data_IF_513190990188
#
_entry.id   IF_513190990188
#
_cell.length_a   1.000
_cell.length_b   1.000
_cell.length_c   1.000
_cell.angle_alpha   90.00
_cell.angle_beta   90.00
_cell.angle_gamma   90.00
#
_symmetry.space_group_name_H-M   'P 1'
#
loop_
_entity.id
_entity.type
_entity.pdbx_description
1 polymer ?
#
# COMPACT_ATOMS: atom_id res chain seq x y z
N UNK A 1 -25.75 -59.81 3.55
CA UNK A 1 -25.97 -59.08 3.10
C UNK A 1 -25.40 -59.11 1.38
N UNK A 2 -25.69 -58.87 0.49
CA UNK A 2 -25.39 -58.77 -0.75
C UNK A 2 -24.00 -57.85 -1.02
N UNK A 3 -22.98 -58.10 -1.88
CA UNK A 3 -22.00 -57.22 -2.20
C UNK A 3 -22.29 -56.88 -3.08
N UNK A 4 -23.09 -55.84 -3.34
CA UNK A 4 -23.70 -55.20 -4.78
C UNK A 4 -22.11 -54.47 -5.96
N UNK A 5 -22.38 -55.49 -6.66
CA UNK A 5 -20.88 -55.43 -7.42
C UNK A 5 -20.58 -53.96 -8.24
N UNK A 6 -19.55 -53.46 -8.15
CA UNK A 6 -18.74 -52.03 -8.49
C UNK A 6 -19.17 -51.96 -9.99
N UNK A 7 -19.83 -50.70 -10.13
CA UNK A 7 -19.88 -50.43 -11.52
C UNK A 7 -18.80 -50.36 -12.64
N UNK A 8 -19.01 -51.12 -13.80
CA UNK A 8 -17.95 -50.91 -14.82
C UNK A 8 -17.44 -49.81 -14.88
N UNK A 9 -17.66 -48.34 -14.76
CA UNK A 9 -17.00 -47.68 -15.02
C UNK A 9 -15.96 -46.81 -14.17
N UNK A 10 -16.26 -47.47 -12.40
CA UNK A 10 -15.57 -47.64 -11.76
C UNK A 10 -14.01 -48.22 -11.56
N UNK A 11 -14.11 -49.56 -12.42
CA UNK A 11 -13.08 -50.16 -13.12
C UNK A 11 -12.14 -49.23 -13.90
N UNK A 12 -12.85 -48.84 -14.68
CA UNK A 12 -12.25 -47.95 -16.47
C UNK A 12 -11.54 -46.53 -15.57
N UNK A 13 -12.56 -45.70 -14.64
CA UNK A 13 -12.02 -45.02 -13.99
C UNK A 13 -11.67 -45.09 -12.40
N UNK A 14 -10.78 -45.27 -11.83
CA UNK A 14 -10.76 -45.37 -10.48
C UNK A 14 -10.32 -44.29 -9.62
N UNK A 15 -11.63 -43.54 -9.18
CA UNK A 15 -11.28 -42.12 -8.61
C UNK A 15 -9.82 -42.13 -8.14
N UNK A 16 -9.27 -41.20 -8.52
CA UNK A 16 -7.89 -40.64 -7.95
C UNK A 16 -7.72 -39.99 -6.71
N UNK A 17 -8.93 -39.80 -6.05
CA UNK A 17 -9.36 -39.29 -4.67
C UNK A 17 -10.39 -39.98 -4.38
N UNK A 18 -10.15 -40.30 -2.67
CA UNK A 18 -11.02 -40.59 -1.86
C UNK A 18 -11.67 -39.58 -0.60
N UNK A 19 -12.90 -39.92 -0.19
CA UNK A 19 -13.32 -38.80 0.77
C UNK A 19 -12.30 -38.85 2.15
N UNK A 20 -11.55 -39.88 1.97
CA UNK A 20 -10.31 -39.83 3.33
C UNK A 20 -8.86 -38.83 2.63
N UNK A 21 -8.89 -38.89 1.29
CA UNK A 21 -7.75 -37.87 0.94
C UNK A 21 -8.39 -36.00 1.08
N UNK A 22 -9.67 -35.85 1.59
CA UNK A 22 -9.77 -34.80 1.66
C UNK A 22 -9.55 -34.47 3.46
N UNK A 23 -9.10 -35.50 4.08
CA UNK A 23 -9.21 -35.66 5.20
C UNK A 23 -7.76 -35.96 5.80
N UNK A 24 -7.21 -36.55 5.07
CA UNK A 24 -5.68 -37.06 5.21
C UNK A 24 -4.48 -35.54 4.79
N UNK A 25 -4.62 -35.13 3.81
CA UNK A 25 -3.82 -33.82 3.65
C UNK A 25 -3.97 -32.94 4.70
N UNK A 26 -2.82 -33.05 5.76
CA UNK A 26 -2.45 -31.57 5.95
C UNK A 26 -2.48 -30.12 4.97
N UNK A 27 -3.85 -29.74 4.85
CA UNK A 27 -3.74 -28.32 4.03
C UNK A 27 -3.84 -27.60 5.88
N UNK A 28 -2.56 -26.99 5.70
CA UNK A 28 -2.10 -25.35 6.52
C UNK A 28 -2.77 -24.69 5.64
N UNK A 29 -4.04 -23.94 5.51
CA UNK A 29 -4.81 -23.18 4.75
C UNK A 29 -3.78 -21.68 4.31
N UNK A 30 -3.25 -21.34 3.40
CA UNK A 30 -2.69 -20.22 3.21
C UNK A 30 -3.12 -18.93 3.66
N UNK A 31 -4.45 -18.92 4.73
CA UNK A 31 -4.44 -18.12 5.84
C UNK A 31 -3.38 -18.19 7.18
N UNK A 32 -2.82 -18.86 7.50
CA UNK A 32 -2.19 -18.56 8.18
C UNK A 32 -0.37 -18.11 8.12
N UNK A 33 -0.59 -18.71 6.24
CA UNK A 33 0.70 -17.94 5.69
C UNK A 33 1.32 -16.05 5.74
N UNK A 34 -0.27 -15.87 5.31
CA UNK A 34 -0.73 -14.19 4.97
C UNK A 34 -0.35 -14.09 6.46
N UNK A 35 -1.30 -14.74 7.60
CA UNK A 35 -1.77 -13.85 8.85
C UNK A 35 -0.20 -13.81 9.25
N UNK A 36 0.74 -15.21 9.35
CA UNK A 36 2.28 -15.24 9.62
C UNK A 36 3.20 -13.85 9.04
N UNK A 37 2.79 -13.37 7.46
CA UNK A 37 3.43 -12.22 6.72
C UNK A 37 3.25 -11.04 7.50
N UNK A 38 2.05 -10.94 7.69
CA UNK A 38 0.92 -9.87 8.58
C UNK A 38 1.34 -9.42 9.76
N UNK A 39 1.44 -10.46 10.45
CA UNK A 39 2.65 -10.64 11.94
C UNK A 39 3.37 -9.85 12.28
N UNK A 40 4.58 -10.59 10.81
CA UNK A 40 5.42 -10.20 10.86
C UNK A 40 6.36 -8.84 10.35
N UNK A 41 5.25 -7.76 9.52
CA UNK A 41 5.38 -6.57 8.92
C UNK A 41 5.05 -5.69 10.12
N UNK A 42 3.60 -6.08 11.10
CA UNK A 42 3.46 -5.42 11.95
C UNK A 42 4.62 -5.44 13.11
N UNK A 43 5.24 -6.12 13.54
CA UNK A 43 6.43 -6.53 14.24
C UNK A 43 7.52 -5.57 13.60
N UNK A 44 8.02 -5.53 12.52
CA UNK A 44 9.01 -4.74 12.27
C UNK A 44 8.72 -3.47 12.13
N UNK A 45 7.52 -3.09 12.04
CA UNK A 45 6.78 -1.43 12.01
C UNK A 45 6.96 -0.65 13.37
N UNK A 46 7.04 -1.77 14.59
CA UNK A 46 6.60 -1.91 16.04
C UNK A 46 7.85 -1.48 15.86
N UNK A 47 8.73 -2.42 15.57
CA UNK A 47 10.63 -2.22 16.76
C UNK A 47 10.67 -0.98 15.68
N UNK A 48 10.33 -0.77 14.26
CA UNK A 48 10.98 0.75 13.92
C UNK A 48 10.69 1.81 14.83
N UNK A 49 9.09 2.00 14.84
CA UNK A 49 8.74 2.76 15.93
C UNK A 49 9.18 3.00 17.39
N UNK A 50 9.88 2.17 17.44
CA UNK A 50 10.27 1.80 19.11
C UNK A 50 11.80 2.15 19.45
N UNK A 51 12.10 2.18 18.52
CA UNK A 51 13.74 2.24 17.76
C UNK A 51 13.71 3.67 17.66
N UNK A 52 12.93 4.02 16.85
CA UNK A 52 12.70 6.01 16.58
C UNK A 52 12.22 6.75 18.02
N UNK A 53 11.56 6.29 18.62
CA UNK A 53 11.37 6.64 20.56
C UNK A 53 12.59 6.87 20.94
N UNK A 54 13.53 5.90 21.38
CA UNK A 54 14.06 5.86 21.32
C UNK A 54 15.42 6.75 21.12
N UNK A 55 15.56 6.54 19.90
CA UNK A 55 16.63 7.66 19.65
C UNK A 55 15.87 8.73 20.03
N UNK A 56 15.01 9.33 19.73
CA UNK A 56 14.59 10.99 19.99
C UNK A 56 14.58 11.17 20.84
N UNK A 57 14.69 10.09 22.23
CA UNK A 57 15.11 10.34 23.72
C UNK A 57 16.57 10.44 24.12
N UNK A 58 16.91 9.48 23.80
CA UNK A 58 18.38 9.88 23.43
C UNK A 58 18.94 11.18 23.04
N UNK A 59 18.23 11.05 21.58
CA UNK A 59 18.97 12.82 21.11
C UNK A 59 18.51 14.20 22.23
N UNK A 60 17.14 14.03 22.55
CA UNK A 60 16.62 15.28 23.57
C UNK A 60 17.77 15.05 24.86
N UNK A 61 17.93 13.60 25.47
CA UNK A 61 19.48 14.03 26.44
C UNK A 61 20.57 14.43 25.84
N UNK A 62 21.01 13.77 24.71
CA UNK A 62 22.12 14.88 24.09
C UNK A 62 22.32 15.87 24.21
N UNK A 63 20.92 16.45 23.72
CA UNK A 63 21.18 17.97 23.52
C UNK A 63 21.12 18.81 25.21
N UNK A 64 19.99 18.20 25.91
CA UNK A 64 19.72 18.29 27.28
C UNK A 64 21.32 18.12 27.70
N UNK A 65 22.09 17.46 27.71
CA UNK A 65 23.59 17.26 27.91
C UNK A 65 24.47 18.39 27.12
N UNK A 66 24.64 18.56 26.01
CA UNK A 66 25.33 19.94 25.62
C UNK A 66 24.58 21.03 25.98
N UNK A 67 23.26 21.30 26.27
CA UNK A 67 22.89 22.42 27.17
C UNK A 67 23.74 22.83 28.39
N UNK A 68 23.65 22.04 29.03
CA UNK A 68 24.20 21.81 30.76
C UNK A 68 25.52 21.85 30.01
N UNK A 69 26.40 20.94 29.26
CA UNK A 69 28.16 21.22 28.88
C UNK A 69 28.33 22.62 28.48
N UNK A 70 27.08 23.45 28.03
CA UNK A 70 27.58 25.41 27.67
C UNK A 70 27.31 25.84 28.49
N UNK A 71 26.33 25.45 29.83
CA UNK A 71 25.98 26.14 30.56
C UNK A 71 27.34 26.36 31.71
N UNK A 72 27.47 24.92 32.14
CA UNK A 72 29.00 24.76 32.93
C UNK A 72 30.11 25.17 32.26
N UNK A 73 30.40 25.12 31.23
CA UNK A 73 31.43 25.93 30.34
C UNK A 73 31.95 27.96 30.60
N UNK A 74 30.26 28.08 30.75
CA UNK A 74 29.79 29.09 31.12
C UNK A 74 29.96 29.80 32.87
N UNK A 75 29.93 28.69 33.40
CA UNK A 75 29.94 28.58 34.85
C UNK A 75 31.34 28.89 35.49
N UNK A 76 31.78 27.97 34.72
CA UNK A 76 33.08 28.25 34.71
C UNK A 76 33.75 29.12 34.58
N UNK A 77 33.79 29.81 34.03
CA UNK A 77 35.01 31.58 33.74
C UNK A 77 34.48 31.86 35.35
N UNK A 78 35.42 31.80 36.30
CA UNK A 78 35.12 32.50 37.80
C UNK A 78 35.68 33.77 37.54
N UNK A 79 34.58 34.93 37.38
CA UNK A 79 34.93 36.51 37.83
C UNK A 79 35.92 36.47 39.00
N UNK A 80 36.78 36.44 38.94
CA UNK A 80 37.83 36.92 40.48
C UNK A 80 38.10 38.04 39.93
N UNK A 81 37.40 39.47 40.50
CA UNK A 81 37.99 40.84 40.49
C UNK A 81 37.99 40.67 42.38
N UNK A 82 39.18 41.09 42.66
CA UNK A 82 39.78 41.39 43.87
C UNK A 82 39.63 40.54 45.39
N UNK A 83 40.29 39.81 45.65
CA UNK A 83 41.00 39.59 47.13
C UNK A 83 42.36 39.10 47.73
N UNK A 84 42.94 40.16 48.27
CA UNK A 84 44.46 39.60 48.65
C UNK A 84 44.56 38.47 49.18
N UNK A 85 45.36 37.56 48.81
CA UNK A 85 46.15 37.27 50.29
C UNK A 85 47.35 36.47 49.77
N UNK A 86 48.87 36.53 50.43
CA UNK A 86 49.94 36.13 50.35
C UNK A 86 50.12 34.60 50.70
N UNK A 87 50.99 34.08 49.81
CA UNK A 87 52.28 33.28 50.27
C UNK A 87 53.43 32.85 49.09
N UNK A 88 54.21 33.90 48.86
CA UNK A 88 55.65 33.27 49.49
C UNK A 88 56.23 32.13 49.00
N UNK A 89 57.02 32.16 48.30
CA UNK A 89 58.72 31.38 48.11
C UNK A 89 59.37 31.71 46.48
N UNK A 90 60.31 32.74 46.50
CA UNK A 90 61.29 32.72 46.36
C UNK A 90 62.10 31.85 45.30
N UNK A 91 62.78 32.41 44.14
CA UNK A 91 64.26 32.08 44.39
C UNK A 91 64.53 33.24 43.20
N UNK A 92 65.28 34.32 43.44
CA UNK A 92 66.87 34.52 43.39
C UNK A 92 67.37 34.75 42.14
N UNK A 93 67.19 35.57 41.23
CA UNK A 93 68.44 36.11 40.87
C UNK A 93 68.54 37.44 40.53
N UNK A 94 68.79 38.60 40.94
CA UNK A 94 69.29 39.70 41.11
C UNK A 94 70.23 40.43 41.06
N UNK A 95 70.58 40.55 40.03
CA UNK A 95 72.18 41.54 39.65
C UNK A 95 72.06 43.23 39.49
N UNK A 96 72.70 43.72 39.91
CA UNK A 96 72.72 45.37 39.90
C UNK A 96 71.53 46.03 41.16
N UNK A 97 71.98 46.52 42.11
CA UNK A 97 72.03 47.62 42.97
C UNK A 97 73.66 48.32 43.02
N UNK A 98 73.81 49.64 42.83
CA UNK A 98 74.85 50.24 43.39
C UNK A 98 74.27 51.78 43.65
N UNK A 99 74.91 52.01 44.40
CA UNK A 99 74.82 53.42 45.75
C UNK A 99 73.79 52.93 46.77
N UNK A 100 73.97 52.85 47.56
CA UNK A 100 73.94 52.77 49.38
C UNK A 100 74.89 54.35 49.84
N UNK A 101 74.09 54.83 50.12
CA UNK A 101 74.83 56.26 51.08
C UNK A 101 75.74 55.64 52.17
N UNK A 102 76.97 56.30 51.96
CA UNK A 102 77.90 56.49 53.17
C UNK A 102 77.48 57.75 53.76
N UNK A 103 76.79 57.76 55.13
CA UNK A 103 76.50 59.17 56.18
C UNK A 103 77.68 57.88 57.34
N UNK A 104 78.95 58.71 57.04
CA UNK A 104 80.08 58.26 58.57
C UNK A 104 80.17 59.45 59.29
N UNK A 105 79.54 59.57 60.36
CA UNK A 105 79.94 60.37 61.51
C UNK A 105 81.14 60.19 62.36
N UNK A 106 81.92 61.03 62.11
CA UNK A 106 82.58 61.57 63.58
C UNK A 106 83.31 60.24 64.28
N UNK A 107 84.91 60.45 64.24
CA UNK A 107 86.35 60.14 65.07
C UNK A 107 87.40 60.02 65.16
N UNK A 108 87.54 61.56 65.19
CA UNK A 108 89.16 61.84 65.00
C UNK A 108 90.42 61.45 65.90
N UNK A 109 91.26 61.57 64.68
CA UNK A 109 92.28 62.19 65.16
C UNK A 109 93.53 62.56 64.20
N UNK A 110 93.97 63.43 64.13
CA UNK A 110 95.83 64.05 63.18
C UNK A 110 96.07 63.37 61.98
N UNK A 111 96.05 64.51 61.46
CA UNK A 111 97.29 65.55 61.72
C UNK A 111 96.58 66.53 60.71
N UNK A 112 97.23 68.01 61.15
CA UNK A 112 97.58 69.39 60.52
C UNK A 112 98.48 69.26 58.77
N UNK A 113 98.03 69.50 57.49
CA UNK A 113 98.48 69.99 56.92
C UNK A 113 97.86 70.61 55.74
N UNK A 114 98.09 71.81 55.23
CA UNK A 114 97.81 72.51 53.91
C UNK A 114 96.69 72.07 53.01
N UNK A 115 96.23 73.09 52.30
CA UNK A 115 96.25 74.10 51.67
C UNK A 115 95.37 74.74 51.45
N UNK A 116 95.60 76.11 51.63
CA UNK A 116 94.52 77.18 51.72
C UNK A 116 94.83 77.45 49.86
N UNK A 117 94.19 76.64 49.34
CA UNK A 117 93.97 76.78 47.68
C UNK A 117 92.71 77.88 47.78
N UNK A 118 93.13 79.18 47.02
CA UNK A 118 92.06 80.28 46.47
C UNK A 118 90.92 79.79 45.83
N UNK A 119 90.21 79.41 46.16
CA UNK A 119 89.30 79.23 45.33
C UNK A 119 89.07 80.47 44.20
N UNK A 120 89.19 79.93 42.44
CA UNK A 120 89.43 81.14 42.21
C UNK A 120 87.69 81.39 41.73
N UNK A 121 86.66 81.04 42.19
CA UNK A 121 85.20 81.93 42.29
C UNK A 121 84.65 82.21 43.65
N UNK A 122 84.00 83.55 43.02
CA UNK A 122 83.78 84.23 43.93
C UNK A 122 82.03 83.69 44.62
N UNK A 123 81.58 84.08 45.80
CA UNK A 123 80.30 83.03 46.15
C UNK A 123 79.42 83.04 45.49
N UNK A 124 79.20 83.83 44.59
CA UNK A 124 77.79 84.66 43.64
C UNK A 124 78.06 83.76 42.52
N UNK A 125 79.17 83.39 41.97
CA UNK A 125 79.29 82.69 40.65
C UNK A 125 79.52 80.70 41.24
N UNK A 126 79.39 80.62 42.88
CA UNK A 126 79.43 79.48 43.07
C UNK A 126 77.68 79.22 43.80
N UNK A 127 76.79 80.24 43.96
CA UNK A 127 75.69 79.65 44.17
C UNK A 127 74.59 80.38 42.90
N UNK A 128 74.80 80.60 41.82
CA UNK A 128 74.46 80.54 40.80
C UNK A 128 75.23 79.13 40.00
N UNK A 129 76.10 78.22 39.90
CA UNK A 129 76.21 77.37 39.39
C UNK A 129 75.50 76.27 39.94
N UNK A 130 75.27 76.30 41.47
CA UNK A 130 74.68 75.16 42.25
C UNK A 130 73.24 75.50 41.99
N UNK A 131 72.62 76.59 41.77
CA UNK A 131 71.11 76.89 41.13
C UNK A 131 70.63 76.48 39.86
N UNK A 132 72.01 76.46 38.65
CA UNK A 132 71.60 76.46 37.82
C UNK A 132 72.15 74.65 38.15
N UNK A 133 73.00 74.05 37.78
CA UNK A 133 73.16 72.38 38.26
C UNK A 133 71.72 71.91 39.18
N UNK A 134 70.93 72.82 39.97
CA UNK A 134 70.05 72.15 40.67
C UNK A 134 68.87 71.86 39.23
N UNK A 135 68.53 73.59 39.31
CA UNK A 135 67.70 73.31 37.80
C UNK A 135 67.66 72.33 36.63
N UNK A 136 69.36 71.78 36.43
CA UNK A 136 69.32 71.18 35.29
C UNK A 136 69.05 69.73 35.92
N UNK A 137 69.35 69.40 37.12
CA UNK A 137 68.89 68.03 38.04
C UNK A 137 67.31 68.04 38.19
N UNK A 138 66.56 68.96 38.09
CA UNK A 138 65.13 68.69 38.32
C UNK A 138 64.40 68.67 36.86
N UNK A 139 65.27 69.50 35.61
CA UNK A 139 64.77 69.34 34.16
C UNK A 139 65.17 67.58 33.71
N UNK A 140 66.16 67.28 34.49
CA UNK A 140 66.59 65.43 34.18
C UNK A 140 65.94 64.59 35.19
N UNK A 141 65.55 65.08 36.07
CA UNK A 141 64.37 64.11 36.63
C UNK A 141 63.32 64.15 35.83
N UNK A 142 62.22 65.23 35.66
CA UNK A 142 61.14 65.86 34.55
C UNK A 142 61.44 64.83 33.49
N UNK A 143 62.63 65.15 32.74
CA UNK A 143 62.91 64.30 31.55
C UNK A 143 62.10 62.69 31.32
N UNK A 144 63.30 61.81 33.06
CA UNK A 144 63.24 61.18 33.14
C UNK A 144 61.76 60.25 33.32
N UNK A 145 61.19 61.03 33.63
CA UNK A 145 59.78 61.22 34.39
C UNK A 145 58.34 61.35 32.66
N UNK A 146 59.29 62.04 31.87
CA UNK A 146 58.15 62.09 30.76
C UNK A 146 58.89 60.67 29.63
N UNK A 147 59.61 60.46 29.69
CA UNK A 147 60.50 59.45 29.05
C UNK A 147 59.92 57.98 29.64
N UNK A 148 59.77 57.87 30.93
CA UNK A 148 58.80 56.88 31.45
C UNK A 148 57.68 56.62 31.26
N UNK A 149 56.65 57.63 31.03
CA UNK A 149 55.47 57.80 31.02
C UNK A 149 55.12 57.51 29.56
N UNK A 150 55.95 58.51 28.67
CA UNK A 150 56.22 57.73 26.94
C UNK A 150 55.82 55.99 26.70
N UNK A 151 56.96 55.57 28.03
CA UNK A 151 57.23 53.70 27.40
C UNK A 151 56.29 53.17 27.76
N UNK A 152 55.54 53.49 29.14
CA UNK A 152 54.54 52.82 29.95
C UNK A 152 53.18 53.18 28.29
N UNK A 153 52.98 53.89 27.98
CA UNK A 153 51.86 54.25 26.73
C UNK A 153 52.71 53.32 25.38
N UNK A 154 53.68 53.10 24.83
CA UNK A 154 54.31 52.58 24.52
C UNK A 154 53.80 51.18 24.53
N UNK A 155 54.36 50.39 25.90
CA UNK A 155 53.56 49.14 26.25
C UNK A 155 52.57 48.94 26.06
N UNK A 156 51.49 50.09 26.58
CA UNK A 156 49.86 49.65 26.47
C UNK A 156 49.60 49.59 25.30
N UNK A 157 50.39 50.98 23.89
CA UNK A 157 49.63 50.92 22.81
C UNK A 157 50.11 49.80 21.48
N UNK A 158 51.45 48.68 22.25
CA UNK A 158 51.34 47.97 21.69
C UNK A 158 50.75 46.30 22.02
N UNK A 159 50.50 46.47 23.35
CA UNK A 159 49.14 45.47 24.15
C UNK A 159 47.97 45.91 23.30
N UNK A 160 47.26 46.47 22.96
CA UNK A 160 45.91 47.62 21.69
C UNK A 160 46.44 46.46 20.29
N UNK A 161 47.57 46.83 20.55
CA UNK A 161 47.59 46.24 18.76
C UNK A 161 47.32 45.07 18.68
N UNK A 162 48.53 43.91 19.41
CA UNK A 162 48.46 42.26 19.36
C UNK A 162 46.84 42.30 20.04
N UNK A 163 45.83 42.58 20.60
CA UNK A 163 44.47 42.79 20.91
C UNK A 163 44.10 42.58 19.46
N UNK A 164 44.09 43.55 19.04
CA UNK A 164 43.09 43.57 17.58
C UNK A 164 43.77 42.86 16.80
N UNK A 165 44.92 42.80 16.66
CA UNK A 165 45.34 41.61 15.75
C UNK A 165 44.86 39.84 16.17
N UNK A 166 44.77 39.66 17.22
CA UNK A 166 43.80 38.70 17.44
C UNK A 166 42.14 38.32 17.20
N UNK A 167 42.14 39.36 17.49
CA UNK A 167 40.52 40.07 17.11
C UNK A 167 40.11 39.63 15.95
N UNK A 168 40.96 39.97 15.08
CA UNK A 168 40.80 39.97 13.31
C UNK A 168 41.23 38.75 13.11
N UNK A 169 42.14 38.21 13.42
CA UNK A 169 42.74 37.22 12.99
C UNK A 169 41.18 35.96 13.55
N UNK A 170 40.56 36.08 14.49
CA UNK A 170 39.43 35.39 15.08
C UNK A 170 38.54 35.75 13.95
N UNK A 171 37.84 37.27 13.96
CA UNK A 171 36.88 37.25 13.00
C UNK A 171 36.47 36.73 11.66
N UNK A 172 38.28 36.58 10.95
CA UNK A 172 38.36 35.96 9.66
C UNK A 172 38.02 34.83 9.66
N UNK A 173 38.32 33.61 10.89
CA UNK A 173 37.89 32.34 10.67
C UNK A 173 36.54 32.38 11.24
N UNK A 174 36.10 33.28 11.83
CA UNK A 174 34.59 33.00 11.26
C UNK A 174 33.89 32.87 10.27
N UNK A 175 34.46 34.26 9.50
CA UNK A 175 34.16 34.61 8.36
C UNK A 175 33.73 33.38 7.66
N UNK A 176 34.81 32.68 7.69
CA UNK A 176 35.56 31.48 6.44
C UNK A 176 34.26 30.32 7.02
N UNK A 177 33.88 30.16 8.34
CA UNK A 177 33.41 29.11 8.50
C UNK A 177 31.90 29.61 8.54
N UNK A 178 31.52 30.66 8.40
CA UNK A 178 30.38 31.46 8.28
C UNK A 178 30.26 30.91 6.51
N UNK A 179 30.77 31.50 5.55
CA UNK A 179 31.13 30.73 4.06
C UNK A 179 30.50 29.30 3.71
N UNK A 180 31.85 28.84 4.56
CA UNK A 180 31.75 27.21 3.83
C UNK A 180 29.78 26.80 4.73
N UNK A 181 29.28 27.52 5.62
CA UNK A 181 28.25 26.48 6.07
C UNK A 181 27.08 27.25 4.91
N UNK A 182 27.33 28.71 4.89
CA UNK A 182 26.18 29.35 3.50
C UNK A 182 26.61 28.31 2.08
N UNK A 183 27.35 28.06 1.62
CA UNK A 183 27.68 27.38 0.51
C UNK A 183 27.12 25.61 1.09
N UNK A 184 27.14 24.80 1.87
CA UNK A 184 26.48 23.75 2.75
C UNK A 184 25.30 23.68 2.92
N UNK A 185 24.54 24.95 3.17
CA UNK A 185 22.65 25.35 3.26
C UNK A 185 22.44 25.09 1.93
N UNK A 186 23.31 25.86 1.00
CA UNK A 186 23.16 26.22 -0.25
C UNK A 186 22.93 24.73 -1.23
N UNK A 187 23.78 23.56 -1.29
CA UNK A 187 23.81 22.43 -1.33
C UNK A 187 22.66 21.98 -0.89
N UNK A 188 22.13 22.18 0.22
CA UNK A 188 21.01 21.29 1.10
C UNK A 188 20.02 21.68 0.00
N UNK A 189 19.61 22.95 -0.19
CA UNK A 189 18.59 23.68 -0.48
C UNK A 189 18.19 23.05 -2.18
N UNK A 190 19.31 23.13 -3.17
CA UNK A 190 19.01 22.43 -4.22
C UNK A 190 19.03 20.67 -4.25
N UNK A 191 19.20 20.15 -2.95
CA UNK A 191 19.01 19.08 -3.27
C UNK A 191 17.15 18.71 -2.85
N UNK A 192 16.67 19.35 -1.74
CA UNK A 192 15.48 19.49 -1.38
C UNK A 192 14.57 20.12 -2.71
N UNK A 193 15.15 20.76 -3.41
CA UNK A 193 14.07 21.60 -4.46
C UNK A 193 13.91 20.04 -5.24
N UNK A 194 15.52 19.57 -5.87
CA UNK A 194 15.32 18.26 -7.09
C UNK A 194 14.66 17.89 -6.39
N UNK A 195 14.23 16.82 -5.01
CA UNK A 195 13.27 15.85 -4.15
C UNK A 195 12.12 16.47 -4.36
N UNK A 196 11.88 17.55 -4.19
CA UNK A 196 10.32 18.03 -4.60
C UNK A 196 9.64 18.02 -5.90
N UNK A 197 10.49 18.71 -6.81
CA UNK A 197 10.02 18.48 -8.48
C UNK A 197 10.16 17.05 -8.59
N UNK A 198 10.74 16.04 -8.25
CA UNK A 198 10.34 14.11 -8.33
C UNK A 198 9.34 14.00 -7.40
N UNK A 199 8.61 14.54 -6.35
CA UNK A 199 7.61 13.72 -5.55
C UNK A 199 6.32 14.41 -6.38
N UNK A 200 6.43 16.13 -6.91
CA UNK A 200 5.47 16.20 -7.61
C UNK A 200 5.12 16.16 -8.98
N UNK A 201 6.42 15.30 -9.82
CA UNK A 201 5.95 14.16 -10.52
C UNK A 201 5.78 13.16 -10.57
N UNK A 202 5.57 12.47 -9.13
CA UNK A 202 4.80 11.06 -9.09
C UNK A 202 3.82 11.86 -8.67
N UNK A 203 3.26 12.43 -7.82
CA UNK A 203 1.86 12.64 -7.43
C UNK A 203 1.28 13.38 -8.91
N UNK A 204 1.58 13.83 -9.66
CA UNK A 204 0.93 13.75 -10.88
C UNK A 204 1.27 12.55 -11.64
N UNK A 205 1.92 11.60 -11.42
CA UNK A 205 1.61 10.50 -12.10
C UNK A 205 0.69 9.86 -11.44
N UNK A 206 0.70 9.49 -10.50
CA UNK A 206 -0.66 8.93 -9.55
C UNK A 206 -1.87 9.78 -9.70
N UNK A 207 -2.28 11.30 -9.86
CA UNK A 207 -2.89 11.56 -10.01
C UNK A 207 -3.55 10.76 -11.73
N UNK A 208 -2.78 10.87 -12.31
CA UNK A 208 -3.30 10.16 -13.58
C UNK A 208 -4.07 8.92 -13.55
N UNK A 209 -2.94 8.46 -12.75
CA UNK A 209 -3.41 6.68 -12.68
C UNK A 209 -4.98 6.69 -12.22
N UNK A 210 -5.32 7.68 -11.02
CA UNK A 210 -6.27 7.28 -10.18
C UNK A 210 -7.85 8.03 -11.46
N UNK A 211 -7.71 9.02 -12.22
CA UNK A 211 -8.26 9.26 -13.39
C UNK A 211 -8.62 7.98 -14.29
N UNK A 212 -7.69 7.78 -14.94
CA UNK A 212 -7.82 6.35 -15.54
C UNK A 212 -8.16 4.83 -14.56
N UNK A 213 -8.05 4.52 -13.54
CA UNK A 213 -9.35 3.63 -12.75
C UNK A 213 -10.53 4.51 -12.17
N UNK A 214 -10.66 5.34 -12.69
CA UNK A 214 -12.16 6.08 -12.27
C UNK A 214 -12.52 6.20 -13.52
N UNK A 215 -12.29 6.24 -14.92
CA UNK A 215 -12.79 6.08 -15.64
C UNK A 215 -12.95 4.77 -16.30
N UNK A 216 -12.22 3.50 -15.98
CA UNK A 216 -12.56 2.43 -15.91
C UNK A 216 -13.88 1.66 -15.27
N UNK A 217 -14.14 2.44 -13.95
CA UNK A 217 -15.04 2.25 -13.39
C UNK A 217 -16.04 2.63 -13.57
N UNK A 218 -16.27 3.70 -14.29
CA UNK A 218 -17.68 4.12 -14.94
C UNK A 218 -17.83 3.24 -16.14
N UNK A 219 -17.06 3.13 -17.28
CA UNK A 219 -17.03 1.80 -18.07
C UNK A 219 -17.64 0.37 -17.87
N UNK A 220 -17.04 0.02 -17.01
CA UNK A 220 -17.50 -1.36 -15.93
C UNK A 220 -19.12 -1.24 -15.82
N UNK A 221 -19.08 0.03 -14.68
CA UNK A 221 -20.44 0.09 -14.42
C UNK A 221 -21.41 0.25 -15.37
N UNK A 222 -21.52 0.66 -16.63
CA UNK A 222 -22.11 1.31 -18.03
C UNK A 222 -22.43 -0.08 -18.37
N UNK A 223 -21.28 -0.94 -18.79
CA UNK A 223 -21.93 -2.27 -19.24
C UNK A 223 -22.13 -3.05 -18.12
N UNK A 224 -22.12 -3.31 -16.75
CA UNK A 224 -22.73 -3.98 -15.83
C UNK A 224 -24.45 -3.52 -16.32
N UNK A 225 -24.63 -2.11 -16.07
CA UNK A 225 -26.35 -1.96 -16.53
C UNK A 225 -26.55 -2.52 -17.99
N UNK A 226 -25.96 -2.10 -19.18
CA UNK A 226 -26.28 -3.15 -20.33
C UNK A 226 -26.79 -4.26 -19.54
N UNK A 227 -25.54 -5.08 -19.61
CA UNK A 227 -26.09 -6.48 -19.34
C UNK A 227 -26.72 -6.82 -18.45
N UNK A 228 -27.49 -5.93 -17.58
CA UNK A 228 -28.27 -6.76 -16.91
C UNK A 228 -29.72 -5.96 -17.35
N UNK A 229 -29.78 -5.75 -18.56
CA UNK A 229 -31.17 -4.80 -18.86
C UNK A 229 -30.76 -6.49 -20.32
N UNK A 230 -29.72 -6.59 -20.61
CA UNK A 230 -30.29 -7.69 -21.44
C UNK A 230 -30.45 -8.97 -21.01
N UNK A 231 -30.23 -9.31 -19.62
CA UNK A 231 -30.56 -10.20 -18.83
C UNK A 231 -31.96 -10.18 -18.60
N UNK A 232 -32.58 -8.90 -18.29
CA UNK A 232 -33.80 -9.21 -18.13
C UNK A 232 -34.88 -9.15 -19.36
N UNK A 233 -34.33 -8.55 -20.33
CA UNK A 233 -35.20 -8.87 -21.84
C UNK A 233 -34.85 -10.61 -21.93
N UNK A 234 -34.08 -11.17 -21.68
CA UNK A 234 -33.71 -12.86 -21.79
C UNK A 234 -35.14 -13.24 -21.24
N UNK A 235 -34.87 -12.79 -20.23
CA UNK A 235 -35.97 -13.45 -19.20
C UNK A 235 -37.52 -12.94 -19.78
N UNK A 236 -37.86 -12.08 -19.84
CA UNK A 236 -39.23 -11.98 -20.51
C UNK A 236 -39.42 -12.55 -22.00
N UNK A 237 -38.27 -12.92 -22.70
CA UNK A 237 -38.33 -13.79 -23.93
C UNK A 237 -38.81 -15.13 -23.57
N UNK A 238 -37.74 -15.65 -22.38
CA UNK A 238 -37.97 -16.78 -22.21
C UNK A 238 -39.23 -17.12 -21.24
N UNK A 239 -39.77 -15.97 -20.56
CA UNK A 239 -41.54 -16.48 -20.39
C UNK A 239 -41.91 -16.56 -21.29
N UNK A 240 -42.26 -15.86 -22.20
CA UNK A 240 -43.18 -15.73 -23.74
C UNK A 240 -42.77 -17.04 -23.75
N UNK A 241 -41.56 -17.38 -24.70
CA UNK A 241 -41.38 -18.89 -24.65
C UNK A 241 -41.95 -20.04 -24.88
N UNK A 242 -42.03 -20.17 -22.64
CA UNK A 242 -42.51 -20.83 -21.91
C UNK A 242 -43.65 -21.02 -22.32
N UNK A 243 -44.99 -19.53 -22.22
CA UNK A 243 -45.92 -19.86 -22.72
C UNK A 243 -46.74 -20.53 -23.77
N UNK A 244 -45.85 -19.96 -24.70
CA UNK A 244 -46.04 -20.26 -26.12
C UNK A 244 -46.24 -22.08 -26.25
N UNK A 245 -44.82 -22.38 -25.70
CA UNK A 245 -44.45 -24.28 -25.71
C UNK A 245 -45.97 -24.83 -24.75
N UNK A 246 -46.26 -24.20 -23.46
CA UNK A 246 -47.52 -24.37 -22.89
C UNK A 246 -48.82 -24.61 -24.01
N UNK A 247 -49.11 -23.66 -24.54
CA UNK A 247 -50.36 -23.44 -25.20
C UNK A 247 -50.12 -23.84 -26.75
N UNK A 248 -49.16 -24.79 -27.35
CA UNK A 248 -48.89 -25.68 -28.50
C UNK A 248 -49.31 -26.94 -27.91
N UNK A 249 -48.72 -27.47 -26.57
CA UNK A 249 -48.76 -29.01 -25.97
C UNK A 249 -50.21 -29.33 -26.08
N UNK A 250 -50.98 -28.19 -25.18
CA UNK A 250 -52.45 -28.00 -25.17
C UNK A 250 -53.12 -28.21 -26.60
N UNK A 251 -53.03 -27.71 -27.35
CA UNK A 251 -53.48 -27.74 -28.82
C UNK A 251 -53.17 -29.25 -29.60
N UNK A 252 -51.86 -29.54 -29.12
CA UNK A 252 -51.70 -30.54 -29.89
C UNK A 252 -52.37 -31.70 -28.86
N UNK A 253 -52.31 -31.93 -27.87
CA UNK A 253 -53.44 -32.83 -26.94
C UNK A 253 -54.56 -32.75 -27.34
N UNK A 254 -55.20 -31.88 -27.49
CA UNK A 254 -56.67 -31.93 -27.80
C UNK A 254 -56.79 -32.20 -29.63
N UNK A 255 -55.73 -31.84 -30.40
CA UNK A 255 -56.17 -32.16 -31.60
C UNK A 255 -55.38 -33.83 -31.90
N UNK A 256 -54.48 -34.79 -30.87
CA UNK A 256 -54.63 -35.86 -30.84
C UNK A 256 -55.86 -36.56 -30.11
N UNK A 257 -56.94 -36.00 -29.62
CA UNK A 257 -58.18 -36.76 -28.80
C UNK A 257 -58.75 -36.15 -29.89
N UNK A 258 -59.07 -35.44 -30.72
CA UNK A 258 -60.37 -35.24 -31.82
C UNK A 258 -60.06 -36.63 -33.17
N UNK A 259 -58.26 -36.42 -33.36
CA UNK A 259 -57.77 -37.56 -34.50
C UNK A 259 -58.23 -38.86 -33.88
N UNK A 260 -58.17 -39.14 -33.18
CA UNK A 260 -58.95 -40.75 -32.10
C UNK A 260 -60.02 -40.88 -32.27
N UNK A 261 -60.46 -39.67 -31.78
CA UNK A 261 -62.30 -39.58 -31.89
C UNK A 261 -63.03 -39.74 -33.07
N UNK A 262 -62.18 -39.39 -34.34
CA UNK A 262 -62.30 -39.19 -35.83
C UNK A 262 -62.39 -40.58 -36.11
N UNK A 263 -61.53 -41.59 -36.06
CA UNK A 263 -60.77 -42.79 -36.22
C UNK A 263 -61.77 -43.80 -35.82
N UNK A 264 -62.60 -43.49 -34.59
CA UNK A 264 -63.44 -44.38 -33.52
C UNK A 264 -64.51 -44.36 -34.30
N UNK A 265 -65.27 -42.96 -34.26
CA UNK A 265 -66.07 -42.66 -35.42
C UNK A 265 -66.40 -43.51 -36.74
N UNK A 266 -65.63 -43.51 -37.32
CA UNK A 266 -65.50 -43.76 -38.75
C UNK A 266 -65.54 -45.39 -38.87
N UNK A 267 -64.81 -46.12 -37.77
CA UNK A 267 -64.47 -47.61 -37.48
C UNK A 267 -66.24 -48.06 -37.05
N UNK A 268 -67.04 -47.15 -35.57
CA UNK A 268 -68.10 -47.21 -35.76
C UNK A 268 -69.26 -47.00 -36.75
N UNK A 269 -68.96 -46.09 -37.69
CA UNK A 269 -69.69 -46.19 -38.93
C UNK A 269 -69.50 -47.21 -39.44
N UNK A 270 -68.76 -47.96 -39.97
CA UNK A 270 -68.36 -49.01 -40.44
C UNK A 270 -69.05 -50.09 -40.09
N UNK A 271 -68.38 -50.33 -38.45
CA UNK A 271 -69.39 -51.86 -37.97
C UNK A 271 -70.89 -51.76 -38.12
N UNK A 272 -71.56 -50.13 -38.26
CA UNK A 272 -73.02 -50.05 -38.25
C UNK A 272 -73.36 -50.27 -39.72
N UNK A 273 -72.32 -49.66 -40.32
CA UNK A 273 -73.14 -50.57 -41.78
C UNK A 273 -72.83 -51.96 -42.59
N UNK A 274 -71.87 -52.58 -41.86
CA UNK A 274 -71.59 -53.94 -41.87
C UNK A 274 -72.85 -54.63 -40.98
N UNK A 275 -73.47 -54.06 -39.91
CA UNK A 275 -74.52 -54.66 -39.27
C UNK A 275 -75.59 -54.69 -40.00
N UNK A 276 -76.20 -53.54 -40.79
CA UNK A 276 -76.85 -53.43 -41.36
C UNK A 276 -77.38 -54.17 -42.53
N UNK A 277 -76.07 -54.61 -43.32
CA UNK A 277 -75.73 -55.07 -44.41
C UNK A 277 -75.99 -56.79 -43.89
N UNK A 278 -75.67 -57.18 -43.19
CA UNK A 278 -75.84 -58.49 -42.74
C UNK A 278 -77.18 -58.79 -41.83
N UNK A 279 -77.95 -57.73 -41.49
CA UNK A 279 -79.65 -58.14 -41.42
C UNK A 279 -79.75 -58.05 -42.46
N UNK A 280 -79.64 -57.26 -43.52
CA UNK A 280 -80.72 -56.81 -44.90
C UNK A 280 -80.41 -58.81 -45.50
N UNK A 281 -78.79 -59.29 -45.63
CA UNK A 281 -78.75 -60.66 -46.31
C UNK A 281 -79.55 -61.19 -44.70
N UNK A 282 -79.46 -61.44 -43.70
CA UNK A 282 -80.54 -62.48 -43.07
C UNK A 282 -81.66 -62.44 -43.19
N UNK A 283 -82.06 -61.28 -43.66
CA UNK A 283 -84.25 -61.05 -44.10
C UNK A 283 -84.13 -61.52 -45.55
N UNK A 284 -83.38 -61.51 -45.91
CA UNK A 284 -83.69 -62.35 -47.65
C UNK A 284 -82.93 -64.07 -47.65
N UNK A 285 -81.92 -63.89 -47.19
CA UNK A 285 -81.86 -65.75 -46.05
C UNK A 285 -83.32 -66.05 -45.78
N UNK A 286 -83.89 -65.46 -45.09
CA UNK A 286 -85.25 -65.93 -44.57
C UNK A 286 -86.40 -65.90 -45.22
N UNK A 287 -86.20 -65.21 -46.45
CA UNK A 287 -87.67 -65.10 -47.27
C UNK A 287 -87.58 -65.77 -48.30
N UNK A 288 -86.41 -66.46 -48.80
CA UNK A 288 -85.59 -67.48 -49.63
C UNK A 288 -85.30 -68.57 -49.05
N UNK A 289 -85.80 -68.61 -47.86
CA UNK A 289 -86.06 -70.23 -46.70
C UNK A 289 -87.23 -70.22 -47.32
N UNK A 290 -88.47 -69.69 -47.26
CA UNK A 290 -89.74 -69.52 -46.74
C UNK A 290 -90.34 -69.73 -48.38
N UNK A 291 -89.58 -69.14 -49.25
CA UNK A 291 -90.16 -69.53 -50.53
C UNK A 291 -89.51 -71.13 -50.98
N UNK A 292 -88.34 -71.61 -50.56
CA UNK A 292 -87.63 -72.92 -50.98
C UNK A 292 -88.72 -74.01 -50.44
N UNK A 293 -89.28 -73.53 -48.67
CA UNK A 293 -90.49 -74.82 -48.09
C UNK A 293 -91.41 -74.37 -48.79
N UNK A 294 -92.03 -73.46 -49.59
CA UNK A 294 -93.54 -73.52 -50.63
C UNK A 294 -92.98 -74.60 -51.27
N UNK A 295 -92.10 -73.84 -52.34
CA UNK A 295 -91.63 -74.89 -53.44
C UNK A 295 -91.52 -76.35 -52.76
N UNK A 296 -90.93 -76.62 -52.18
CA UNK A 296 -90.42 -77.75 -51.43
C UNK A 296 -91.91 -78.89 -51.57
N UNK A 297 -93.00 -78.07 -50.64
CA UNK A 297 -94.09 -78.27 -50.61
C UNK A 297 -95.24 -78.45 -51.86
N UNK A 298 -94.82 -77.76 -52.76
CA UNK A 298 -95.45 -78.04 -54.03
C UNK A 298 -94.76 -79.18 -54.94
N UNK A 299 -93.87 -79.59 -55.16
CA UNK A 299 -92.73 -80.58 -55.50
C UNK A 299 -93.46 -81.76 -55.16
N UNK A 300 -93.73 -81.61 -53.42
CA UNK A 300 -94.11 -82.53 -52.54
C UNK A 300 -95.99 -82.95 -53.18
N UNK A 301 -96.62 -82.03 -53.47
CA UNK A 301 -97.68 -82.09 -54.06
C UNK A 301 -98.14 -82.89 -55.36
N UNK A 302 -96.77 -82.65 -56.42
CA UNK A 302 -97.02 -82.43 -57.36
C UNK A 302 -96.69 -84.24 -57.66
N UNK A 303 -95.49 -84.18 -56.67
CA UNK A 303 -95.27 -86.26 -56.34
C UNK A 303 -96.08 -86.67 -55.91
N UNK A 304 -96.98 -86.43 -55.16
CA UNK A 304 -98.00 -87.14 -54.93
C UNK A 304 -99.71 -87.11 -56.11
N UNK A 305 -99.54 -86.28 -56.63
CA UNK A 305 -100.18 -86.35 -57.70
C UNK A 305 -100.08 -87.33 -58.87
N UNK A 306 -98.44 -87.51 -59.70
CA UNK A 306 -97.77 -88.43 -60.04
C UNK A 306 -98.41 -89.67 -59.74
N UNK A 307 -97.94 -90.07 -58.27
CA UNK A 307 -97.81 -91.15 -57.74
C UNK A 307 -99.40 -91.84 -57.63
N UNK A 308 -100.46 -90.71 -57.02
CA UNK A 308 -101.97 -91.34 -57.42
C UNK A 308 -102.19 -91.08 -59.19
N UNK A 309 -100.86 -91.07 -60.00
CA UNK A 309 -101.78 -91.41 -61.63
C UNK A 309 -101.85 -93.08 -61.71
N UNK A 310 -102.55 -93.70 -61.82
CA UNK A 310 -102.43 -95.20 -62.48
C UNK A 310 -101.31 -95.02 -63.88
N UNK A 311 -100.52 -95.76 -63.22
CA UNK A 311 -99.62 -96.00 -64.61
C UNK A 311 -100.33 -96.83 -66.15
N UNK A 312 -100.62 -95.54 -67.43
CA UNK A 312 -100.91 -96.10 -68.49
C UNK A 312 -99.85 -95.79 -69.11
N UNK A 313 -99.45 -97.43 -69.33
CA UNK A 313 -98.68 -97.60 -70.83
C UNK A 313 -98.58 -96.27 -72.01
N UNK A 314 -97.61 -95.65 -71.78
CA UNK A 314 -97.41 -94.61 -73.30
C UNK A 314 -96.19 -95.02 -73.38
N UNK A 315 -95.41 -96.36 -73.79
CA UNK A 315 -94.61 -96.77 -74.98
C UNK A 315 -95.73 -96.83 -76.28
N UNK A 316 -95.71 -95.24 -76.86
CA UNK A 316 -95.56 -95.82 -78.23
C UNK A 316 -95.61 -93.96 -78.83
N UNK A 317 -94.87 -93.83 -79.39
CA UNK A 317 -94.54 -92.03 -79.92
C UNK A 317 -93.78 -91.29 -79.77
N UNK A 318 -92.13 -91.73 -79.47
CA UNK A 318 -91.75 -90.76 -80.27
C UNK A 318 -90.00 -91.27 -80.73
N UNK A 319 -90.17 -92.97 -81.67
CA UNK A 319 -89.27 -92.84 -82.06
C UNK A 319 -88.82 -91.45 -83.42
N UNK A 320 -87.49 -91.43 -83.44
CA UNK A 320 -86.82 -90.83 -84.52
C UNK A 320 -86.37 -89.27 -83.18
N UNK A 321 -85.07 -88.98 -83.66
CA UNK A 321 -83.40 -89.84 -83.88
C UNK A 321 -82.42 -89.22 -83.52
N UNK A 322 -81.25 -89.64 -83.55
CA UNK A 322 -79.86 -89.59 -83.03
C UNK A 322 -79.40 -88.46 -84.14
N UNK A 323 -79.19 -87.47 -84.11
CA UNK A 323 -77.36 -86.91 -84.85
C UNK A 323 -76.81 -86.47 -83.77
#
# INVERSE_FOLDING_TARGET
MENKGKHWVEKLFSPHFSAQDFFSQAYQPESLMFEKLALARAKRVEEIYNRAIKNFQEEKRLKKREYFSKLIVREYEPNIVGAKINISKKETEEDSACCGAGNLDVGTEESLKKTEGHCIWNAKELADLRQEMHKNHVEGVSLKLQLSTLNAELVELKAKCKKIQVDFENAEQELLNCKTEVRCKNIQLQQIQKDSLKKDFELQALKQHLHEKSANIRSLNEELLQARKEIQSLDLKNKDLQQEVKKLKQQHDLGNKACIEKVKLHYDLKIRNIQKELEDVRSELSDEKLLHAKNVKALEILRKHFSAQPLSNIFDNLRVDFL
#
